data_IF_810842281162
#
_entry.id   IF_810842281162
#
_cell.length_a   1.000
_cell.length_b   1.000
_cell.length_c   1.000
_cell.angle_alpha   90.00
_cell.angle_beta   90.00
_cell.angle_gamma   90.00
#
_symmetry.space_group_name_H-M   'P 1'
#
loop_
_entity.id
_entity.type
_entity.pdbx_description
1 polymer ?
#
# COMPACT_ATOMS: atom_id res chain seq x y z
N UNK A 1 5.57 -40.40 -24.65
CA UNK A 1 4.78 -39.32 -24.52
C UNK A 1 4.55 -39.40 -22.47
N UNK A 2 5.29 -38.65 -21.51
CA UNK A 2 5.87 -39.06 -20.21
C UNK A 2 4.87 -38.58 -19.31
N UNK A 3 3.72 -39.67 -18.94
CA UNK A 3 3.06 -39.24 -17.84
C UNK A 3 3.50 -39.78 -16.27
N UNK A 4 4.80 -39.23 -16.60
CA UNK A 4 5.51 -39.80 -15.58
C UNK A 4 4.99 -39.53 -14.34
N UNK A 5 4.75 -39.88 -13.03
CA UNK A 5 5.08 -40.38 -11.61
C UNK A 5 4.57 -38.78 -10.78
N UNK A 6 3.62 -38.01 -11.08
CA UNK A 6 2.76 -36.88 -10.52
C UNK A 6 2.11 -37.11 -9.64
N UNK A 7 2.67 -36.73 -7.96
CA UNK A 7 2.41 -37.83 -6.87
C UNK A 7 0.57 -37.20 -6.71
N UNK A 8 0.28 -38.39 -5.89
CA UNK A 8 -1.25 -38.44 -5.96
C UNK A 8 -2.09 -36.86 -5.37
N UNK A 9 -1.18 -35.68 -4.49
CA UNK A 9 -2.16 -34.60 -4.12
C UNK A 9 -1.87 -34.03 -5.19
N UNK A 10 -0.77 -33.71 -5.99
CA UNK A 10 -0.76 -33.05 -7.05
C UNK A 10 -1.88 -33.45 -8.00
N UNK A 11 -2.20 -34.88 -8.17
CA UNK A 11 -3.41 -35.12 -9.33
C UNK A 11 -4.58 -34.85 -8.93
N UNK A 12 -4.75 -34.47 -7.15
CA UNK A 12 -5.67 -34.51 -7.00
C UNK A 12 -6.22 -32.86 -7.10
N UNK A 13 -5.47 -32.23 -6.93
CA UNK A 13 -5.09 -30.39 -7.06
C UNK A 13 -5.56 -30.05 -8.18
N UNK A 14 -5.40 -31.15 -9.52
CA UNK A 14 -5.33 -31.17 -11.04
C UNK A 14 -7.12 -31.35 -11.66
N UNK A 15 -7.39 -32.15 -10.23
CA UNK A 15 -8.87 -32.83 -10.38
C UNK A 15 -9.46 -31.38 -9.98
N UNK A 16 -9.37 -30.91 -8.70
CA UNK A 16 -10.18 -29.72 -8.55
C UNK A 16 -10.36 -28.65 -9.35
N UNK A 17 -9.00 -27.93 -9.89
CA UNK A 17 -8.92 -27.34 -10.85
C UNK A 17 -9.85 -27.21 -12.22
N UNK A 18 -9.86 -28.58 -12.45
CA UNK A 18 -10.52 -28.85 -14.13
C UNK A 18 -11.94 -28.77 -13.02
N UNK A 19 -12.62 -29.12 -12.29
CA UNK A 19 -13.88 -29.13 -11.60
C UNK A 19 -14.18 -27.96 -11.51
N UNK A 20 -13.72 -26.50 -11.48
CA UNK A 20 -13.61 -25.64 -11.37
C UNK A 20 -13.56 -24.64 -12.20
N UNK A 21 -13.85 -25.46 -13.75
CA UNK A 21 -13.58 -25.00 -15.10
C UNK A 21 -12.42 -23.97 -15.68
N UNK A 22 -10.96 -24.29 -14.75
CA UNK A 22 -9.51 -23.78 -14.76
C UNK A 22 -9.15 -24.77 -15.71
N UNK A 23 -8.88 -24.66 -17.45
CA UNK A 23 -8.30 -25.39 -17.96
C UNK A 23 -6.99 -25.19 -18.51
N UNK A 24 -6.39 -23.68 -17.77
CA UNK A 24 -5.41 -23.42 -18.49
C UNK A 24 -4.71 -22.36 -17.13
N UNK A 25 -3.78 -23.09 -16.66
CA UNK A 25 -2.32 -22.26 -15.60
C UNK A 25 -1.46 -23.26 -16.11
N UNK A 26 -0.37 -22.09 -15.09
CA UNK A 26 0.82 -22.35 -14.99
C UNK A 26 1.21 -23.54 -13.49
N UNK A 27 2.23 -24.60 -14.44
CA UNK A 27 2.42 -25.66 -13.53
C UNK A 27 2.81 -25.36 -12.16
N UNK A 28 3.43 -24.08 -11.71
CA UNK A 28 3.56 -23.56 -10.67
C UNK A 28 2.57 -23.54 -9.79
N UNK A 29 1.46 -23.13 -10.03
CA UNK A 29 0.06 -23.30 -9.18
C UNK A 29 0.29 -24.04 -8.40
N UNK A 30 0.42 -25.57 -9.22
CA UNK A 30 -0.02 -26.73 -8.19
C UNK A 30 0.78 -26.83 -7.98
N UNK A 31 2.13 -26.65 -7.69
CA UNK A 31 3.20 -26.60 -6.77
C UNK A 31 2.67 -25.46 -5.17
N UNK A 32 2.64 -24.26 -5.49
CA UNK A 32 2.01 -23.50 -4.73
C UNK A 32 0.43 -23.66 -3.62
N UNK A 33 -0.33 -24.19 -4.67
CA UNK A 33 -1.34 -25.29 -3.61
C UNK A 33 -0.96 -26.15 -2.90
N UNK A 34 -0.53 -27.02 -3.33
CA UNK A 34 0.43 -28.10 -2.32
C UNK A 34 0.79 -27.34 -0.86
N UNK A 35 2.02 -26.34 -1.22
CA UNK A 35 2.38 -25.74 -0.20
C UNK A 35 1.25 -24.98 0.51
N UNK A 36 0.46 -24.34 0.44
CA UNK A 36 -0.62 -23.88 0.93
C UNK A 36 -1.24 -24.61 1.95
N UNK A 37 -1.50 -25.75 1.33
CA UNK A 37 -2.17 -26.76 1.88
C UNK A 37 -2.08 -27.50 2.95
N UNK A 38 -0.34 -27.87 2.72
CA UNK A 38 0.27 -28.63 3.75
C UNK A 38 0.63 -27.79 4.75
N UNK A 39 0.99 -26.57 4.69
CA UNK A 39 1.65 -25.36 5.44
C UNK A 39 -0.11 -25.42 6.36
N UNK A 40 -1.38 -25.03 5.99
CA UNK A 40 -2.23 -24.72 6.50
C UNK A 40 -2.73 -26.20 7.45
N UNK A 41 -2.87 -27.37 6.58
CA UNK A 41 -3.22 -28.08 7.55
C UNK A 41 -2.07 -28.51 8.96
N UNK A 42 -0.79 -28.38 8.67
CA UNK A 42 0.15 -28.46 9.86
C UNK A 42 0.08 -27.46 11.25
N UNK A 43 -0.67 -25.93 10.41
CA UNK A 43 -0.65 -25.06 11.34
C UNK A 43 -2.07 -25.12 12.26
N UNK A 44 -3.16 -26.14 11.27
CA UNK A 44 -4.45 -26.38 12.28
C UNK A 44 -4.06 -27.59 13.12
N UNK A 45 -3.30 -28.55 12.60
CA UNK A 45 -3.50 -29.23 13.78
C UNK A 45 -2.08 -29.24 14.74
N UNK A 46 -1.28 -28.55 14.83
CA UNK A 46 -0.29 -27.83 15.87
C UNK A 46 -1.13 -26.90 16.82
N UNK A 47 -2.16 -26.20 15.97
CA UNK A 47 -3.21 -25.39 17.14
C UNK A 47 -3.89 -26.29 17.91
N UNK A 48 -4.50 -27.53 16.95
CA UNK A 48 -5.20 -28.50 17.48
C UNK A 48 -4.87 -29.16 18.71
N UNK A 49 -3.27 -29.84 18.96
CA UNK A 49 -2.84 -30.29 19.51
C UNK A 49 -2.37 -29.68 21.08
N UNK A 50 -2.40 -28.33 20.65
CA UNK A 50 -2.08 -27.34 21.67
C UNK A 50 -3.80 -27.06 22.80
N UNK A 51 -4.45 -27.13 22.24
CA UNK A 51 -5.98 -27.47 22.81
C UNK A 51 -6.37 -28.58 23.10
N UNK A 52 -6.13 -29.90 23.00
CA UNK A 52 -6.08 -31.47 23.44
C UNK A 52 -5.11 -31.30 24.50
N UNK A 53 -3.94 -30.58 24.68
CA UNK A 53 -3.20 -30.96 25.69
C UNK A 53 -3.88 -29.68 26.88
N UNK A 54 -3.91 -28.77 26.34
CA UNK A 54 -5.24 -27.55 27.23
C UNK A 54 -6.23 -28.83 27.94
N UNK A 55 -6.63 -29.41 27.95
CA UNK A 55 -7.90 -30.34 27.93
C UNK A 55 -7.23 -31.42 28.22
N UNK A 56 -6.24 -31.80 28.47
CA UNK A 56 -5.30 -32.90 29.36
C UNK A 56 -5.65 -34.03 28.54
N UNK A 57 -5.87 -34.26 27.29
CA UNK A 57 -6.16 -35.26 26.25
C UNK A 57 -5.17 -35.88 26.03
N UNK A 58 -4.80 -37.23 25.46
CA UNK A 58 -3.72 -37.36 24.89
C UNK A 58 -3.93 -37.86 23.07
N UNK A 59 -4.76 -37.57 22.84
CA UNK A 59 -5.61 -37.40 21.18
C UNK A 59 -6.38 -36.33 21.13
N UNK A 60 -5.88 -36.09 20.07
CA UNK A 60 -6.71 -34.73 19.29
C UNK A 60 -8.12 -35.22 18.75
N UNK A 61 -9.15 -34.57 19.29
CA UNK A 61 -10.76 -34.83 18.99
C UNK A 61 -11.25 -33.73 18.03
N UNK A 62 -12.32 -34.38 17.05
CA UNK A 62 -13.20 -32.94 16.71
C UNK A 62 -13.41 -32.03 16.74
N UNK A 63 -13.53 -31.69 18.20
CA UNK A 63 -14.17 -30.44 18.61
C UNK A 63 -12.52 -29.54 19.15
N UNK A 64 -11.48 -29.85 19.33
CA UNK A 64 -10.10 -29.55 18.72
C UNK A 64 -9.72 -28.74 17.80
N UNK A 65 -10.52 -29.26 16.96
CA UNK A 65 -9.76 -28.96 15.38
C UNK A 65 -10.87 -28.00 14.88
N UNK A 66 -12.24 -28.18 15.20
CA UNK A 66 -13.14 -27.24 14.83
C UNK A 66 -12.99 -26.18 15.63
N UNK A 67 -12.28 -25.95 16.84
CA UNK A 67 -11.76 -24.47 17.47
C UNK A 67 -10.18 -24.09 16.89
N UNK A 68 -9.58 -25.00 16.32
CA UNK A 68 -8.28 -24.30 15.66
C UNK A 68 -9.02 -23.84 14.33
N UNK A 69 -9.68 -24.48 13.52
CA UNK A 69 -9.69 -23.54 12.57
C UNK A 69 -10.54 -22.54 12.73
N UNK A 70 -11.58 -22.32 13.69
CA UNK A 70 -12.96 -21.45 13.90
C UNK A 70 -11.72 -19.94 14.17
N UNK A 71 -10.63 -20.39 14.75
CA UNK A 71 -9.83 -19.31 15.89
C UNK A 71 -9.15 -18.83 14.42
N UNK A 72 -8.68 -19.54 13.59
CA UNK A 72 -7.69 -19.09 12.52
C UNK A 72 -8.17 -18.33 11.60
N UNK A 73 -10.12 -18.93 10.75
CA UNK A 73 -10.70 -18.03 9.80
C UNK A 73 -11.21 -16.94 10.25
N UNK A 74 -11.07 -16.77 11.72
CA UNK A 74 -11.70 -14.78 11.92
C UNK A 74 -10.45 -13.85 11.40
N UNK A 75 -9.06 -14.69 11.37
CA UNK A 75 -8.62 -13.83 10.81
C UNK A 75 -7.38 -14.06 9.83
N UNK A 76 -8.10 -15.02 8.72
CA UNK A 76 -6.82 -15.38 8.27
C UNK A 76 -8.11 -15.04 6.51
N UNK A 77 -9.17 -15.55 6.94
CA UNK A 77 -10.29 -15.11 5.25
C UNK A 77 -11.42 -14.34 6.16
N UNK A 78 -10.56 -13.53 5.37
CA UNK A 78 -11.92 -11.71 5.92
C UNK A 78 -13.50 -12.18 5.05
N UNK A 79 -14.16 -12.03 6.31
CA UNK A 79 -15.49 -12.59 5.60
C UNK A 79 -16.19 -11.11 5.35
N UNK A 80 -17.08 -11.42 3.81
CA UNK A 80 -17.58 -10.34 3.93
C UNK A 80 -18.60 -9.38 4.88
N UNK A 81 -18.50 -8.34 4.65
CA UNK A 81 -19.12 -7.60 6.05
C UNK A 81 -20.87 -7.68 5.92
N UNK A 82 -21.25 -8.27 7.14
CA UNK A 82 -22.58 -8.29 7.10
C UNK A 82 -23.04 -7.08 6.57
N UNK A 83 -24.40 -7.08 5.67
CA UNK A 83 -25.45 -6.49 5.10
C UNK A 83 -25.90 -4.62 5.66
N UNK A 84 -26.27 -5.59 7.12
CA UNK A 84 -26.95 -4.56 7.96
C UNK A 84 -25.89 -3.42 7.89
N UNK A 85 -24.74 -4.15 8.63
CA UNK A 85 -23.31 -3.19 8.94
C UNK A 85 -23.30 -2.27 7.34
N UNK A 86 -23.27 -2.84 6.61
CA UNK A 86 -23.10 -2.18 5.10
C UNK A 86 -24.31 -0.90 4.81
N UNK A 87 -25.69 -0.96 4.91
CA UNK A 87 -26.43 -0.24 4.91
C UNK A 87 -26.66 0.67 5.93
N UNK A 88 -26.14 0.08 7.12
CA UNK A 88 -26.50 1.37 8.56
C UNK A 88 -25.15 2.60 7.79
N UNK A 89 -23.74 2.27 7.32
CA UNK A 89 -22.76 2.82 7.07
C UNK A 89 -23.01 3.24 5.64
N UNK A 90 -23.66 2.55 4.49
CA UNK A 90 -24.66 3.52 3.54
C UNK A 90 -25.75 4.82 3.88
N UNK A 91 -26.50 4.50 5.08
CA UNK A 91 -27.12 5.37 5.73
C UNK A 91 -26.64 6.67 6.61
N UNK A 92 -25.57 6.73 6.66
CA UNK A 92 -24.95 7.40 7.94
C UNK A 92 -24.09 8.27 6.39
N UNK A 93 -23.77 7.77 5.56
CA UNK A 93 -22.96 8.75 4.30
C UNK A 93 -23.92 9.52 3.71
N UNK A 94 -24.64 8.49 3.11
CA UNK A 94 -25.67 8.55 2.53
C UNK A 94 -26.62 10.13 2.34
N UNK A 95 -26.70 10.10 4.04
CA UNK A 95 -27.48 11.62 5.15
C UNK A 95 -26.16 12.93 4.39
N UNK A 96 -25.30 12.63 3.66
CA UNK A 96 -24.24 14.07 3.45
C UNK A 96 -25.18 14.15 2.35
N UNK A 97 -25.32 15.63 2.06
CA UNK A 97 -26.12 16.09 0.95
C UNK A 97 -24.62 16.09 -0.08
N UNK A 98 -25.26 15.87 -1.21
CA UNK A 98 -24.23 15.73 -2.42
C UNK A 98 -23.73 17.76 -2.50
N UNK A 99 -22.06 17.66 -3.05
CA UNK A 99 -21.29 18.94 -2.91
C UNK A 99 -22.24 19.58 -3.97
N UNK A 100 -22.27 20.65 -3.94
CA UNK A 100 -22.76 21.98 -5.17
C UNK A 100 -21.73 21.69 -6.37
N UNK A 101 -22.48 21.10 -7.38
CA UNK A 101 -21.44 21.04 -8.09
C UNK A 101 -21.01 23.12 -9.46
N UNK A 102 -20.00 22.76 -8.94
CA UNK A 102 -19.28 23.62 -9.39
C UNK A 102 -19.13 24.27 -10.89
N UNK A 103 -20.26 24.52 -11.57
CA UNK A 103 -20.60 25.28 -13.07
C UNK A 103 -19.23 25.15 -14.20
N UNK A 104 -18.21 24.68 -14.07
CA UNK A 104 -17.02 24.63 -14.86
C UNK A 104 -17.14 23.72 -16.23
N UNK A 105 -16.86 23.75 -17.11
CA UNK A 105 -16.41 22.58 -18.14
C UNK A 105 -15.30 21.90 -17.63
N UNK A 106 -14.87 20.70 -17.28
CA UNK A 106 -14.06 19.95 -16.82
C UNK A 106 -13.93 19.40 -15.68
N UNK A 107 -13.41 18.75 -15.31
CA UNK A 107 -12.93 17.77 -14.17
C UNK A 107 -12.50 18.98 -12.72
N UNK A 108 -13.56 18.99 -11.93
CA UNK A 108 -12.81 19.69 -11.18
C UNK A 108 -11.79 19.19 -9.69
N UNK A 109 -10.53 19.47 -10.02
CA UNK A 109 -9.36 19.41 -9.12
C UNK A 109 -10.06 19.65 -7.63
N UNK A 110 -9.29 19.02 -6.30
CA UNK A 110 -9.03 19.36 -5.04
C UNK A 110 -8.17 20.61 -5.23
N UNK A 111 -8.11 21.32 -4.10
CA UNK A 111 -6.94 22.30 -3.53
C UNK A 111 -6.11 22.12 -4.09
N UNK A 112 -4.59 22.66 -3.49
CA UNK A 112 -3.39 22.42 -4.93
C UNK A 112 -2.72 21.69 -3.67
N UNK A 113 -2.82 22.29 -2.34
CA UNK A 113 -2.28 21.27 -1.15
C UNK A 113 -2.85 20.12 -1.18
N UNK A 114 -4.18 19.74 -1.36
CA UNK A 114 -4.67 18.16 -1.85
C UNK A 114 -4.03 17.53 -3.15
N UNK A 115 -3.57 18.21 -3.78
CA UNK A 115 -2.78 17.55 -5.57
C UNK A 115 -1.29 17.65 -5.15
N UNK A 116 -1.32 16.35 -5.52
CA UNK A 116 0.42 15.58 -5.89
C UNK A 116 0.94 16.02 -7.49
N UNK A 117 0.57 17.22 -7.69
CA UNK A 117 0.91 18.07 -9.05
C UNK A 117 2.36 18.92 -8.71
N UNK A 118 2.90 19.50 -7.55
CA UNK A 118 4.13 19.47 -7.19
C UNK A 118 5.37 19.24 -6.84
N UNK A 119 6.22 18.69 -7.50
CA UNK A 119 7.80 18.24 -6.97
C UNK A 119 7.41 17.85 -5.71
N UNK A 120 7.52 16.36 -5.43
CA UNK A 120 8.08 15.84 -4.17
C UNK A 120 8.87 15.79 -3.52
N UNK A 121 9.88 16.04 -4.19
CA UNK A 121 11.00 16.26 -4.33
C UNK A 121 12.05 17.18 -4.84
N UNK A 122 13.14 17.26 -3.91
CA UNK A 122 14.22 18.07 -4.18
C UNK A 122 16.43 18.02 -4.61
N UNK A 123 16.32 18.23 -5.50
CA UNK A 123 17.25 18.02 -6.34
C UNK A 123 18.53 18.85 -5.46
N UNK A 124 19.34 17.94 -4.72
CA UNK A 124 20.68 18.14 -3.70
C UNK A 124 21.45 18.46 -5.22
N UNK A 125 21.45 19.50 -5.71
CA UNK A 125 22.53 19.82 -7.11
C UNK A 125 23.86 20.73 -5.87
N UNK A 126 24.63 19.97 -6.35
CA UNK A 126 25.95 20.96 -5.47
C UNK A 126 26.56 21.79 -6.37
N UNK A 127 26.25 23.00 -6.26
CA UNK A 127 27.00 24.19 -6.68
C UNK A 127 28.36 23.92 -6.75
N UNK A 128 28.72 24.02 -7.88
CA UNK A 128 30.13 24.05 -8.09
C UNK A 128 30.62 25.20 -8.13
N UNK A 129 31.16 26.36 -6.84
CA UNK A 129 31.68 27.70 -7.07
C UNK A 129 32.33 27.43 -8.18
N UNK A 130 32.07 28.26 -9.54
CA UNK A 130 33.11 28.49 -10.16
C UNK A 130 33.90 29.77 -9.60
N UNK A 131 34.99 29.29 -9.69
CA UNK A 131 35.83 30.17 -8.81
C UNK A 131 36.34 31.20 -10.30
N UNK A 132 35.84 32.38 -9.48
CA UNK A 132 36.03 33.56 -10.05
C UNK A 132 37.53 33.99 -10.03
N UNK A 133 38.86 34.16 -11.31
CA UNK A 133 40.11 34.67 -10.70
C UNK A 133 39.57 36.45 -10.59
N UNK A 134 40.50 36.70 -9.74
CA UNK A 134 40.25 38.06 -9.78
C UNK A 134 41.41 38.70 -10.28
N UNK A 135 40.62 39.94 -11.71
CA UNK A 135 41.48 41.01 -12.07
C UNK A 135 41.07 42.19 -11.41
N UNK A 136 41.97 42.73 -11.22
CA UNK A 136 41.88 44.16 -10.54
C UNK A 136 42.41 45.18 -11.74
N UNK A 137 41.29 46.01 -11.98
CA UNK A 137 41.83 47.33 -11.62
C UNK A 137 40.69 48.85 -11.20
N UNK A 138 40.96 49.44 -11.19
CA UNK A 138 40.69 50.64 -10.50
C UNK A 138 39.37 51.53 -11.07
N UNK A 139 38.63 52.72 -10.06
CA UNK A 139 38.41 53.96 -10.37
C UNK A 139 37.29 54.32 -11.34
N UNK A 140 35.68 54.54 -11.53
CA UNK A 140 36.29 56.59 -11.72
C UNK A 140 34.26 56.18 -11.51
N UNK A 141 34.10 57.65 -10.54
CA UNK A 141 33.20 58.21 -10.40
C UNK A 141 32.02 58.60 -11.50
N UNK A 142 30.56 58.40 -11.44
CA UNK A 142 30.32 59.98 -11.35
C UNK A 142 28.14 60.21 -11.58
N UNK A 143 28.07 60.43 -10.50
CA UNK A 143 26.22 60.90 -10.90
C UNK A 143 25.09 60.29 -11.50
N UNK A 144 24.36 59.26 -11.40
CA UNK A 144 22.47 60.62 -10.91
C UNK A 144 21.21 59.44 -10.34
N UNK A 145 20.85 59.83 -9.73
CA UNK A 145 19.44 59.53 -9.09
C UNK A 145 18.32 60.44 -9.41
N UNK A 146 17.01 59.89 -10.13
CA UNK A 146 16.16 59.55 -9.08
C UNK A 146 15.08 58.33 -9.64
N UNK A 147 14.50 57.41 -8.58
CA UNK A 147 13.71 56.77 -8.59
C UNK A 147 12.23 56.53 -9.87
N UNK A 148 11.92 55.30 -9.59
CA UNK A 148 10.13 54.76 -9.58
C UNK A 148 10.15 53.09 -8.91
N UNK A 149 9.13 53.91 -7.96
CA UNK A 149 8.75 52.91 -6.82
C UNK A 149 7.97 51.58 -7.70
N UNK A 150 8.09 50.15 -7.59
CA UNK A 150 7.54 49.06 -7.98
C UNK A 150 7.05 48.50 -6.32
N UNK A 151 5.96 48.67 -6.02
CA UNK A 151 4.82 48.20 -4.64
C UNK A 151 5.09 46.61 -4.87
N UNK A 152 5.79 46.25 -4.02
CA UNK A 152 5.38 44.57 -3.54
C UNK A 152 3.90 44.37 -3.72
N UNK A 153 3.69 42.61 -3.85
CA UNK A 153 2.21 41.99 -3.81
C UNK A 153 3.32 40.54 -3.06
N UNK A 154 2.63 40.28 -1.81
CA UNK A 154 3.50 39.39 -1.12
C UNK A 154 2.73 37.88 -1.71
N UNK A 155 4.40 37.16 -2.21
CA UNK A 155 4.45 36.09 -2.58
C UNK A 155 4.42 35.03 -1.28
N UNK A 156 3.03 34.56 -1.18
CA UNK A 156 2.71 33.66 0.24
C UNK A 156 3.55 32.23 -0.50
N UNK A 157 4.80 31.46 0.12
CA UNK A 157 5.64 31.01 -0.01
C UNK A 157 4.47 29.23 0.47
N UNK A 158 4.00 28.19 -0.02
CA UNK A 158 3.24 27.60 0.06
C UNK A 158 4.64 26.65 1.38
N UNK A 159 3.54 26.64 2.19
CA UNK A 159 4.26 25.83 3.60
C UNK A 159 4.93 24.19 3.41
N UNK A 160 5.72 24.20 3.10
CA UNK A 160 6.55 22.83 2.72
C UNK A 160 6.60 21.93 4.15
N UNK A 161 5.50 20.71 3.90
CA UNK A 161 5.71 19.86 4.95
C UNK A 161 7.68 18.71 4.64
N UNK A 162 8.45 19.72 4.74
CA UNK A 162 9.58 18.56 4.72
C UNK A 162 10.07 17.53 6.09
N UNK A 163 9.99 16.40 5.88
CA UNK A 163 10.79 15.73 7.02
C UNK A 163 11.93 15.71 6.91
N UNK A 164 13.13 15.54 8.17
CA UNK A 164 13.90 16.04 8.23
C UNK A 164 14.80 14.99 8.14
N UNK A 165 15.35 14.60 6.90
CA UNK A 165 16.32 13.09 6.62
C UNK A 165 17.43 13.69 7.34
N UNK A 166 17.59 12.02 8.45
CA UNK A 166 18.67 12.51 9.28
C UNK A 166 20.31 12.35 8.22
N UNK A 167 20.97 12.99 8.19
CA UNK A 167 22.16 12.54 8.14
C UNK A 167 22.52 11.58 8.90
N UNK A 168 23.25 10.32 8.14
CA UNK A 168 24.13 8.97 8.96
C UNK A 168 25.03 9.91 8.57
N UNK A 169 26.01 9.43 9.88
CA UNK A 169 27.66 9.91 9.77
C UNK A 169 28.02 9.09 9.05
N UNK A 170 29.09 9.14 8.46
CA UNK A 170 29.89 8.37 7.75
C UNK A 170 30.87 7.76 9.11
#
# INVERSE_FOLDING_TARGET
MAEEDVPRDAKIVKSLLKSMGVEHYEPRVVHQFLEIWYRYVVDVLTDAQVYSEHASKSTIDSDDLKLAIHSKVNFTFPQPPPREVLLELAARRNKIPLPKLTAGLGVPLPPEHDTLLSPNYQLVIPKKSASTEPEETEDDEDMTDPALQTSELPSQTPQMVSFPLSRRPN
#
